data_IF_027048027803
#
_entry.id   IF_027048027803
#
_cell.length_a   1.000
_cell.length_b   1.000
_cell.length_c   1.000
_cell.angle_alpha   90.00
_cell.angle_beta   90.00
_cell.angle_gamma   90.00
#
_symmetry.space_group_name_H-M   'P 1'
#
loop_
_entity.id
_entity.type
_entity.pdbx_description
1 polymer ?
#
# COMPACT_ATOMS: atom_id res chain seq x y z
N UNK A 1 16.15 18.14 -12.86
CA UNK A 1 15.35 16.87 -12.23
C UNK A 1 13.58 17.49 -12.68
N UNK A 2 13.41 18.08 -13.19
CA UNK A 2 11.74 18.20 -14.22
C UNK A 2 11.24 16.78 -14.61
N UNK A 3 11.48 15.92 -15.05
CA UNK A 3 10.73 14.65 -14.85
C UNK A 3 10.56 13.94 -13.84
N UNK A 4 11.66 14.22 -12.69
CA UNK A 4 11.40 13.43 -11.24
C UNK A 4 10.56 14.05 -10.45
N UNK A 5 10.38 15.17 -9.91
CA UNK A 5 9.15 16.43 -9.66
C UNK A 5 7.72 16.11 -10.19
N UNK A 6 7.80 16.29 -11.56
CA UNK A 6 6.58 15.46 -12.49
C UNK A 6 6.36 14.42 -11.89
N UNK A 7 6.79 12.91 -12.17
CA UNK A 7 6.56 11.81 -11.59
C UNK A 7 5.88 11.84 -10.01
N UNK A 8 7.40 12.33 -9.12
CA UNK A 8 6.31 12.51 -7.67
C UNK A 8 5.40 13.38 -7.32
N UNK A 9 5.46 14.50 -7.96
CA UNK A 9 3.74 15.20 -7.80
C UNK A 9 2.68 14.58 -8.15
N UNK A 10 2.38 13.82 -9.24
CA UNK A 10 1.60 13.00 -9.83
C UNK A 10 1.14 11.93 -8.34
N UNK A 11 2.31 11.39 -8.44
CA UNK A 11 2.31 10.21 -7.33
C UNK A 11 1.46 10.84 -6.27
N UNK A 12 2.03 11.59 -5.63
CA UNK A 12 1.45 12.46 -4.58
C UNK A 12 -0.18 12.92 -4.48
N UNK A 13 -0.53 13.15 -6.23
CA UNK A 13 -1.88 13.57 -6.40
C UNK A 13 -2.68 12.87 -6.04
N UNK A 14 -1.99 11.72 -6.52
CA UNK A 14 -3.09 10.08 -6.78
C UNK A 14 -2.93 9.42 -5.68
N UNK A 15 -2.27 10.08 -4.49
CA UNK A 15 -2.21 8.85 -3.33
C UNK A 15 -3.42 9.49 -2.32
N UNK A 16 -4.42 10.11 -2.23
CA UNK A 16 -5.34 10.65 -1.45
C UNK A 16 -7.00 11.07 -2.24
N UNK A 17 -7.83 10.30 -1.70
CA UNK A 17 -9.15 10.73 -2.32
C UNK A 17 -9.36 12.01 -2.84
N UNK A 18 -9.16 13.08 -2.03
CA UNK A 18 -8.97 14.45 -1.96
C UNK A 18 -7.22 15.38 -1.87
N UNK A 19 -7.00 15.70 -3.38
CA UNK A 19 -5.46 16.18 -3.58
C UNK A 19 -5.28 16.54 -1.75
N UNK A 20 -3.82 16.51 -1.16
CA UNK A 20 -3.91 17.27 -0.41
C UNK A 20 -1.88 18.24 -0.51
N UNK A 21 -2.43 19.74 -0.69
CA UNK A 21 -1.49 20.57 -0.99
C UNK A 21 -0.38 20.06 -0.31
N UNK A 22 0.04 19.83 1.35
CA UNK A 22 0.53 19.26 2.02
C UNK A 22 1.96 18.36 1.15
N UNK A 23 1.36 17.33 1.10
CA UNK A 23 1.64 16.03 0.19
C UNK A 23 2.11 16.46 -1.11
N UNK A 24 1.61 17.12 -2.02
CA UNK A 24 2.10 17.10 -3.32
C UNK A 24 3.20 18.76 -3.35
N UNK A 25 3.47 19.53 -2.54
CA UNK A 25 4.54 20.34 -2.01
C UNK A 25 5.83 19.16 -1.91
N UNK A 26 5.46 17.99 -1.43
CA UNK A 26 7.24 17.30 -1.09
C UNK A 26 7.82 17.42 -2.77
N UNK A 27 6.71 16.91 -3.64
CA UNK A 27 7.46 17.05 -4.77
C UNK A 27 8.16 18.23 -5.42
N UNK A 28 8.03 19.45 -4.66
CA UNK A 28 9.07 20.46 -4.79
C UNK A 28 10.75 20.29 -4.92
N UNK A 29 11.18 19.44 -3.30
CA UNK A 29 11.94 19.34 -3.15
C UNK A 29 12.76 17.95 -4.30
N UNK A 30 13.71 19.00 -4.58
CA UNK A 30 14.55 17.82 -5.82
C UNK A 30 15.38 16.72 -5.21
N UNK A 31 15.84 16.95 -4.10
CA UNK A 31 16.63 15.98 -3.41
C UNK A 31 15.49 14.18 -3.27
N UNK A 32 14.52 14.67 -2.61
CA UNK A 32 13.17 13.45 -2.35
C UNK A 32 12.65 13.17 -3.84
N UNK A 33 12.33 14.00 -4.37
CA UNK A 33 12.12 13.71 -6.22
C UNK A 33 13.09 12.81 -6.56
N UNK A 34 14.21 13.34 -6.38
CA UNK A 34 14.90 12.46 -7.33
C UNK A 34 15.27 10.83 -7.03
N UNK A 35 15.25 10.99 -5.65
CA UNK A 35 15.83 9.63 -4.84
C UNK A 35 13.99 9.05 -4.96
N UNK A 36 13.07 9.26 -4.54
CA UNK A 36 11.76 8.65 -5.01
C UNK A 36 11.28 8.40 -6.34
N UNK A 37 11.24 8.96 -7.25
CA UNK A 37 10.99 8.77 -8.95
C UNK A 37 12.19 7.68 -9.40
N UNK A 38 13.47 7.15 -8.80
CA UNK A 38 14.84 6.65 -9.40
C UNK A 38 14.21 5.83 -8.99
N UNK A 39 13.76 5.29 -7.25
CA UNK A 39 14.19 4.01 -6.87
C UNK A 39 12.47 3.06 -7.35
N UNK A 40 11.62 3.99 -7.60
CA UNK A 40 10.35 3.38 -7.59
C UNK A 40 10.47 2.96 -9.29
N UNK A 41 10.75 3.82 -10.42
CA UNK A 41 11.13 3.61 -11.59
C UNK A 41 11.79 2.22 -12.03
N UNK A 42 12.69 1.99 -10.69
CA UNK A 42 14.05 1.44 -11.51
C UNK A 42 13.19 -0.02 -10.92
N UNK A 43 12.77 -0.15 -10.45
CA UNK A 43 11.57 -1.62 -9.53
C UNK A 43 10.86 -1.79 -10.59
N UNK A 44 10.21 -0.71 -11.13
CA UNK A 44 8.96 -0.82 -12.15
C UNK A 44 9.42 -0.96 -13.60
N UNK A 45 10.40 -0.99 -13.72
CA UNK A 45 10.86 -1.29 -15.38
C UNK A 45 11.85 -2.67 -14.81
N UNK A 46 12.01 -2.80 -14.35
CA UNK A 46 12.73 -4.18 -13.71
C UNK A 46 11.34 -5.31 -13.27
N UNK A 47 10.49 -4.88 -13.11
CA UNK A 47 9.53 -6.10 -12.60
C UNK A 47 9.53 -6.60 -11.53
N UNK A 48 9.86 -5.49 -10.50
CA UNK A 48 10.58 -6.01 -9.37
C UNK A 48 11.40 -6.97 -8.94
N UNK A 49 12.16 -6.87 -9.70
CA UNK A 49 13.04 -7.92 -9.60
C UNK A 49 12.40 -9.71 -9.82
N UNK A 50 11.13 -9.77 -10.19
CA UNK A 50 10.34 -11.52 -9.66
C UNK A 50 10.89 -11.82 -11.48
N UNK A 51 10.84 -13.23 -11.08
CA UNK A 51 10.72 -14.00 -12.61
C UNK A 51 9.40 -13.99 -13.06
N UNK A 52 8.62 -14.00 -12.35
CA UNK A 52 6.68 -14.10 -13.10
C UNK A 52 5.99 -12.89 -12.58
N UNK A 53 5.04 -12.19 -13.21
CA UNK A 53 4.23 -11.27 -12.86
C UNK A 53 3.28 -11.99 -11.94
N UNK A 54 2.84 -13.36 -11.34
CA UNK A 54 1.94 -13.65 -10.59
C UNK A 54 2.57 -14.67 -9.12
N UNK A 55 4.04 -13.89 -10.01
CA UNK A 55 5.33 -15.10 -8.32
C UNK A 55 4.68 -14.93 -6.91
N UNK A 56 4.50 -13.59 -6.25
CA UNK A 56 3.84 -13.57 -5.27
C UNK A 56 2.52 -14.74 -4.70
N UNK A 57 1.66 -14.37 -5.47
CA UNK A 57 0.82 -15.08 -5.38
C UNK A 57 0.49 -16.58 -5.69
N UNK A 58 1.28 -16.95 -6.49
CA UNK A 58 1.86 -18.27 -6.53
C UNK A 58 2.50 -18.77 -5.32
N UNK A 59 3.12 -18.21 -4.17
CA UNK A 59 3.90 -18.56 -3.31
C UNK A 59 3.15 -18.07 -2.22
N UNK A 60 2.19 -17.85 -2.31
CA UNK A 60 0.74 -17.03 -0.99
C UNK A 60 0.94 -18.28 -0.23
N UNK A 61 1.23 -19.21 -0.18
CA UNK A 61 0.67 -20.31 0.62
C UNK A 61 1.52 -20.46 1.43
N UNK A 62 2.57 -20.18 1.36
CA UNK A 62 4.22 -20.04 2.60
C UNK A 62 3.75 -19.37 3.12
N UNK A 63 3.06 -18.30 3.30
CA UNK A 63 2.82 -17.54 4.49
C UNK A 63 1.04 -17.22 4.92
N UNK A 64 0.44 -18.13 4.47
CA UNK A 64 -1.17 -18.34 4.92
C UNK A 64 -1.31 -18.80 6.08
N UNK A 65 -0.63 -19.27 7.00
CA UNK A 65 -0.23 -19.62 8.14
C UNK A 65 -0.07 -18.07 9.80
N UNK A 66 0.06 -17.42 8.85
CA UNK A 66 0.31 -15.60 9.59
C UNK A 66 -1.09 -15.20 9.37
N UNK A 67 -0.89 -14.74 10.79
CA UNK A 67 -2.13 -14.54 10.89
C UNK A 67 -2.67 -12.59 10.60
N UNK A 68 -2.78 -12.51 9.35
CA UNK A 68 -2.74 -11.04 8.34
C UNK A 68 -4.45 -10.63 7.82
N UNK A 69 -4.32 -9.13 7.81
CA UNK A 69 -5.60 -8.69 7.78
C UNK A 69 -5.18 -7.47 6.64
N UNK A 70 -5.54 -7.40 5.28
CA UNK A 70 -5.42 -6.55 4.57
C UNK A 70 -7.10 -5.64 4.67
N UNK A 71 -6.02 -4.13 3.98
CA UNK A 71 -7.10 -2.80 4.28
C UNK A 71 -6.92 -2.05 3.19
N UNK A 72 -7.74 -1.91 2.49
CA UNK A 72 -7.65 -1.92 0.55
C UNK A 72 -8.74 -0.71 0.46
N UNK A 73 -8.65 0.13 -0.34
CA UNK A 73 -9.74 0.89 -0.97
C UNK A 73 -10.32 0.24 -2.17
N UNK A 74 -11.29 0.60 -2.59
CA UNK A 74 -12.00 0.15 -3.54
C UNK A 74 -11.74 0.40 -4.59
N UNK A 75 -10.54 -0.13 -5.34
CA UNK A 75 -9.55 0.26 -6.69
C UNK A 75 -9.59 -1.48 -6.83
N UNK A 76 -10.03 -1.88 -7.98
CA UNK A 76 -10.06 -2.91 -8.56
C UNK A 76 -9.05 -4.33 -8.94
N UNK A 77 -8.04 -4.36 -7.30
CA UNK A 77 -7.69 -5.71 -7.42
C UNK A 77 -8.89 -7.04 -7.36
N UNK A 78 -8.95 -7.39 -8.22
CA UNK A 78 -9.92 -8.81 -8.60
C UNK A 78 -8.84 -9.93 -8.33
N UNK A 79 -7.40 -9.96 -8.44
CA UNK A 79 -6.47 -10.78 -7.55
C UNK A 79 -6.73 -11.49 -6.51
N UNK A 80 -6.43 -10.30 -5.78
CA UNK A 80 -6.74 -10.19 -3.96
C UNK A 80 -7.80 -10.96 -3.29
N UNK A 81 -8.63 -10.07 -4.00
CA UNK A 81 -10.28 -10.83 -3.62
C UNK A 81 -10.46 -12.23 -3.96
N UNK A 82 -10.16 -12.93 -4.08
CA UNK A 82 -10.13 -14.25 -4.68
C UNK A 82 -9.45 -14.69 -3.67
N UNK A 83 -8.22 -14.43 -3.40
CA UNK A 83 -7.55 -15.65 -2.26
C UNK A 83 -7.32 -15.09 -0.95
N UNK A 84 -7.85 -13.60 -0.57
CA UNK A 84 -7.76 -13.67 0.76
C UNK A 84 -9.06 -12.71 0.77
N UNK A 85 -10.40 -13.38 0.47
CA UNK A 85 -11.68 -12.83 0.94
C UNK A 85 -12.69 -12.36 1.97
N UNK A 86 -11.50 -13.16 3.13
CA UNK A 86 -11.86 -13.55 4.76
C UNK A 86 -10.81 -12.20 5.18
N UNK A 87 -9.54 -12.14 4.66
CA UNK A 87 -8.78 -11.11 5.59
C UNK A 87 -8.64 -9.71 4.70
N UNK A 88 -9.82 -9.34 3.86
CA UNK A 88 -9.82 -8.69 3.20
C UNK A 88 -10.68 -7.40 3.84
N UNK A 89 -10.30 -5.55 4.39
CA UNK A 89 -11.13 -5.02 4.67
C UNK A 89 -11.08 -4.48 3.50
N UNK A 90 -12.08 -3.91 2.70
CA UNK A 90 -12.49 -2.83 1.55
C UNK A 90 -12.98 -1.55 2.27
N UNK A 91 -12.38 -0.27 2.23
CA UNK A 91 -12.55 1.04 3.05
C UNK A 91 -12.95 1.64 1.89
N UNK A 92 -14.78 2.32 1.79
CA UNK A 92 -15.40 3.24 1.02
C UNK A 92 -15.01 4.05 1.19
N UNK A 93 -14.89 5.12 -0.20
CA UNK A 93 -14.35 6.72 0.23
C UNK A 93 -13.30 7.09 0.65
N UNK A 94 -11.92 6.25 0.39
CA UNK A 94 -10.38 6.18 0.52
C UNK A 94 -9.84 6.53 -0.76
N UNK A 95 -8.47 7.21 -0.41
CA UNK A 95 -7.29 7.24 -1.47
C UNK A 95 -6.61 6.25 -0.84
N UNK A 96 -5.22 6.05 -1.78
CA UNK A 96 -4.42 4.70 -1.36
C UNK A 96 -4.01 5.08 -0.25
N UNK A 97 -3.48 6.20 -0.02
CA UNK A 97 -2.99 6.97 1.37
C UNK A 97 -3.16 6.19 2.97
N UNK A 98 -2.37 5.72 3.54
CA UNK A 98 -2.64 4.92 4.47
C UNK A 98 -2.89 5.75 6.12
N UNK A 99 -3.19 7.02 5.06
CA UNK A 99 -3.82 8.31 6.22
C UNK A 99 -5.15 9.35 6.20
N UNK A 100 -5.72 8.12 5.14
CA UNK A 100 -7.21 8.61 4.76
C UNK A 100 -7.75 7.57 6.21
N UNK A 101 -8.97 8.65 6.76
CA UNK A 101 -9.85 8.33 7.82
C UNK A 101 -9.99 7.35 8.05
N UNK A 102 -10.70 6.59 7.13
CA UNK A 102 -10.85 4.64 7.35
C UNK A 102 -10.03 3.74 7.24
N UNK A 103 -8.73 4.81 6.27
CA UNK A 103 -7.62 3.51 5.98
C UNK A 103 -7.03 3.03 7.37
N UNK A 104 -6.80 4.73 8.26
CA UNK A 104 -6.24 4.98 9.15
C UNK A 104 -6.94 3.97 10.08
N UNK A 105 -8.68 3.72 9.99
CA UNK A 105 -9.32 3.13 11.44
C UNK A 105 -8.68 1.88 11.26
N UNK A 106 -8.97 1.61 10.02
CA UNK A 106 -9.46 0.06 10.49
C UNK A 106 -7.99 -0.58 10.41
N UNK A 107 -6.12 -0.43 10.11
CA UNK A 107 -5.42 -0.53 10.80
C UNK A 107 -4.60 -0.35 11.66
N UNK A 108 -5.62 0.25 12.69
CA UNK A 108 -5.38 0.46 13.89
C UNK A 108 -6.67 -0.41 14.33
N UNK A 109 -7.17 -0.35 14.29
CA UNK A 109 -8.52 -2.08 14.40
C UNK A 109 -8.06 -3.53 14.44
N UNK A 110 -7.03 -3.30 13.51
CA UNK A 110 -6.17 -4.67 13.25
C UNK A 110 -4.81 -4.66 13.91
N UNK A 111 -4.02 -3.63 14.43
CA UNK A 111 -3.37 -4.04 15.01
C UNK A 111 -3.61 -4.15 16.59
N UNK A 112 -4.49 -3.88 17.00
CA UNK A 112 -5.23 -4.28 18.22
C UNK A 112 -5.85 -5.74 18.15
N UNK A 113 -6.50 -5.83 17.29
CA UNK A 113 -6.51 -7.20 17.35
C UNK A 113 -5.48 -8.07 17.57
N UNK A 114 -4.19 -8.09 16.24
CA UNK A 114 -2.98 -8.75 16.36
C UNK A 114 -2.49 -8.68 17.79
N UNK A 115 -2.43 -7.35 18.70
CA UNK A 115 -1.89 -7.18 20.21
C UNK A 115 -3.05 -8.46 21.06
N UNK A 116 -4.20 -8.45 21.23
CA UNK A 116 -4.87 -9.65 21.97
C UNK A 116 -4.44 -11.09 21.22
N UNK A 117 -4.19 -11.32 20.13
CA UNK A 117 -3.88 -12.57 19.59
C UNK A 117 -2.77 -13.17 20.22
N UNK A 118 -1.87 -12.18 20.14
CA UNK A 118 -0.47 -12.69 20.86
C UNK A 118 -0.54 -13.03 22.32
N UNK A 119 -0.99 -12.27 23.24
CA UNK A 119 -1.46 -11.93 24.45
C UNK A 119 -2.07 -13.69 24.93
N UNK A 120 -2.83 -14.02 24.48
CA UNK A 120 -3.69 -15.46 24.05
C UNK A 120 -2.44 -16.90 23.93
N UNK A 121 -1.88 -16.64 23.10
CA UNK A 121 -0.91 -17.47 22.76
C UNK A 121 0.88 -17.47 24.28
N UNK A 122 0.56 -16.33 25.42
CA UNK A 122 1.61 -16.09 26.21
C UNK A 122 0.87 -16.33 27.75
N UNK A 123 -0.06 -16.83 27.81
CA UNK A 123 -0.63 -17.55 29.15
C UNK A 123 -1.86 -18.73 28.81
#
# INVERSE_FOLDING_TARGET
YAAARAWTKWEMMTAHLLPNEEIIKKGDDDNFSLAFARIENHYFVNQGFFPTDSFLLDNVDKIRHINTTIVQVNVLSHMLRSFFEKLLKVVPNAGHSANEPGIAEELVAANEMLKKSIKKNVL
#
